data_IF_002611647341
#
_entry.id   IF_002611647341
#
_cell.length_a   1.000
_cell.length_b   1.000
_cell.length_c   1.000
_cell.angle_alpha   90.00
_cell.angle_beta   90.00
_cell.angle_gamma   90.00
#
_symmetry.space_group_name_H-M   'P 1'
#
loop_
_entity.id
_entity.type
_entity.pdbx_description
1 polymer ?
#
# COMPACT_ATOMS: atom_id res chain seq x y z
N UNK A 1 -15.53 -6.48 34.01
CA UNK A 1 -15.56 -6.33 32.55
C UNK A 1 -14.43 -5.05 32.21
N UNK A 2 -13.36 -5.33 31.93
CA UNK A 2 -12.62 -4.17 32.06
C UNK A 2 -12.82 -3.53 29.99
N UNK A 3 -13.42 -2.56 29.68
CA UNK A 3 -13.81 -1.97 28.90
C UNK A 3 -12.05 -1.22 28.17
N UNK A 4 -11.40 -1.91 27.23
CA UNK A 4 -10.22 -1.39 26.11
C UNK A 4 -10.70 0.12 25.64
N UNK A 5 -10.42 1.01 26.60
CA UNK A 5 -10.95 2.38 26.09
C UNK A 5 -9.70 2.75 24.93
N UNK A 6 -10.17 2.65 23.27
CA UNK A 6 -9.82 3.19 21.99
C UNK A 6 -9.05 4.19 22.24
N UNK A 7 -7.49 3.96 21.63
CA UNK A 7 -6.61 5.20 21.66
C UNK A 7 -7.30 6.19 20.39
N UNK A 8 -7.58 7.35 20.67
CA UNK A 8 -8.23 8.64 19.67
C UNK A 8 -6.67 9.18 19.91
N UNK A 9 -6.88 9.68 18.15
CA UNK A 9 -5.07 10.19 17.85
C UNK A 9 -5.62 10.62 16.58
N UNK A 10 -5.02 12.05 16.40
CA UNK A 10 -5.15 12.87 15.40
C UNK A 10 -4.08 13.09 14.80
N UNK A 11 -4.52 13.10 13.08
CA UNK A 11 -3.32 12.62 11.99
C UNK A 11 -3.63 14.41 11.35
N UNK A 12 -2.35 15.20 11.80
CA UNK A 12 -1.96 16.44 10.93
C UNK A 12 -0.98 15.71 9.86
N UNK A 13 -2.20 16.57 8.53
CA UNK A 13 -1.83 16.58 7.31
C UNK A 13 -1.14 17.58 6.65
N UNK A 14 -0.98 19.02 7.84
CA UNK A 14 -0.32 20.24 7.19
C UNK A 14 1.19 19.97 6.95
N UNK A 15 1.18 19.79 5.68
CA UNK A 15 3.04 20.02 5.03
C UNK A 15 3.69 21.13 5.67
N UNK A 16 3.80 20.73 7.28
CA UNK A 16 5.00 21.50 7.66
C UNK A 16 6.85 21.37 7.13
N UNK A 17 6.85 21.77 5.71
CA UNK A 17 8.19 21.52 5.76
C UNK A 17 8.84 20.52 4.77
N UNK A 18 9.47 20.81 3.42
CA UNK A 18 10.67 20.06 2.85
C UNK A 18 10.15 18.05 2.93
N UNK A 19 9.58 17.74 2.70
CA UNK A 19 9.45 16.26 2.42
C UNK A 19 8.80 15.89 1.07
N UNK A 20 9.95 15.52 0.43
CA UNK A 20 9.29 15.07 -0.75
C UNK A 20 8.26 14.38 -0.80
N UNK A 21 7.38 14.07 -1.53
CA UNK A 21 6.14 13.48 -1.92
C UNK A 21 6.33 12.00 -2.69
N UNK A 22 6.50 11.31 -2.37
CA UNK A 22 6.99 10.20 -2.96
C UNK A 22 5.62 9.50 -3.43
N UNK A 23 5.91 9.15 -4.89
CA UNK A 23 4.53 8.97 -5.75
C UNK A 23 4.43 7.50 -5.66
N UNK A 24 3.67 7.14 -4.60
CA UNK A 24 3.20 5.40 -4.56
C UNK A 24 2.09 4.95 -5.61
N UNK A 25 2.11 6.21 -6.82
CA UNK A 25 1.34 5.53 -7.68
C UNK A 25 2.05 4.35 -9.03
N UNK A 26 1.05 2.89 -8.59
CA UNK A 26 1.37 1.99 -9.86
C UNK A 26 2.81 1.07 -8.72
N UNK A 27 2.46 1.59 -7.20
CA UNK A 27 3.31 1.23 -6.26
C UNK A 27 3.21 0.11 -4.70
N UNK A 28 1.37 0.41 -4.68
CA UNK A 28 1.02 -0.32 -3.96
C UNK A 28 -0.04 -1.36 -4.30
N UNK A 29 0.06 -2.78 -4.29
CA UNK A 29 -0.50 -3.85 -4.18
C UNK A 29 -1.54 -4.46 -3.65
N UNK A 30 -2.65 -4.76 -3.66
CA UNK A 30 -3.52 -5.49 -2.95
C UNK A 30 -3.74 -7.03 -3.41
N UNK A 31 -3.16 -8.02 -2.18
CA UNK A 31 -2.78 -9.09 -2.72
C UNK A 31 -3.99 -10.42 -2.25
N UNK A 32 -4.89 -11.46 -2.93
CA UNK A 32 -5.33 -11.77 -2.33
C UNK A 32 -4.98 -13.37 -1.32
N UNK A 33 -3.73 -12.48 -0.45
CA UNK A 33 -3.26 -13.58 0.56
C UNK A 33 -3.20 -12.69 1.51
N UNK A 34 -3.08 -13.03 2.91
CA UNK A 34 -2.27 -12.25 4.15
C UNK A 34 -0.83 -12.87 4.00
N UNK A 35 -0.13 -12.17 4.14
CA UNK A 35 1.25 -11.85 5.05
C UNK A 35 1.42 -11.88 6.07
N UNK A 36 1.98 -12.53 6.96
CA UNK A 36 2.32 -12.65 7.92
C UNK A 36 3.67 -11.51 8.79
N UNK A 37 4.24 -11.24 8.12
CA UNK A 37 5.52 -10.39 7.64
C UNK A 37 5.22 -8.89 7.67
N UNK A 38 5.73 -8.24 8.77
CA UNK A 38 5.37 -6.99 8.05
C UNK A 38 6.93 -6.08 8.16
N UNK A 39 7.87 -5.86 7.04
CA UNK A 39 9.33 -5.10 6.82
C UNK A 39 9.38 -5.24 5.65
N UNK A 40 10.56 -4.58 5.20
CA UNK A 40 10.85 -4.63 3.84
C UNK A 40 11.07 -5.53 2.88
N UNK A 41 10.80 -5.01 1.45
CA UNK A 41 10.75 -6.56 0.98
C UNK A 41 11.21 -5.71 -0.85
N UNK A 42 12.01 -6.39 -1.49
CA UNK A 42 12.50 -6.43 -2.81
C UNK A 42 11.16 -6.23 -3.81
N UNK A 43 9.99 -5.62 -3.38
CA UNK A 43 8.87 -6.34 -4.32
C UNK A 43 9.22 -5.74 -5.81
N UNK A 44 9.81 -4.70 -6.33
CA UNK A 44 10.37 -4.02 -7.71
C UNK A 44 11.36 -5.31 -8.64
N UNK A 45 11.79 -6.15 -7.65
CA UNK A 45 12.52 -6.87 -8.49
C UNK A 45 11.72 -8.13 -8.78
N UNK A 46 10.77 -9.12 -7.60
CA UNK A 46 10.18 -9.91 -7.78
C UNK A 46 9.32 -10.22 -8.36
N UNK A 47 8.26 -9.05 -7.83
CA UNK A 47 6.73 -8.92 -8.33
C UNK A 47 6.71 -7.60 -9.61
N UNK A 48 6.56 -8.06 -11.09
CA UNK A 48 6.68 -7.34 -11.73
C UNK A 48 4.92 -8.10 -12.62
N UNK A 49 3.80 -7.49 -12.73
CA UNK A 49 3.13 -7.63 -13.35
C UNK A 49 3.33 -7.28 -14.67
N UNK A 50 2.47 -7.77 -15.45
CA UNK A 50 2.60 -7.60 -17.23
C UNK A 50 1.47 -7.59 -17.80
N UNK A 51 1.41 -6.72 -18.61
CA UNK A 51 -0.03 -6.79 -19.30
C UNK A 51 0.06 -7.86 -20.34
N UNK A 52 -0.98 -8.69 -20.10
CA UNK A 52 -1.85 -9.83 -20.81
C UNK A 52 -2.47 -9.72 -22.29
N UNK A 53 -2.26 -8.14 -22.45
CA UNK A 53 -3.08 -7.89 -23.86
C UNK A 53 -4.66 -8.09 -23.71
N UNK A 54 -5.56 -8.60 -22.68
CA UNK A 54 -6.93 -8.60 -22.61
C UNK A 54 -7.32 -7.86 -21.49
N UNK A 55 -8.57 -7.19 -22.12
CA UNK A 55 -9.43 -6.25 -20.63
C UNK A 55 -10.49 -7.19 -20.39
N UNK A 56 -10.82 -6.84 -18.84
CA UNK A 56 -12.21 -7.16 -18.55
C UNK A 56 -12.75 -6.29 -17.71
N UNK A 57 -14.33 -5.70 -18.08
CA UNK A 57 -15.02 -4.46 -17.35
C UNK A 57 -14.53 -3.00 -18.12
N UNK A 58 -13.81 -3.26 -19.28
CA UNK A 58 -12.75 -1.86 -19.74
C UNK A 58 -11.59 -1.91 -18.48
N UNK A 59 -11.47 -2.62 -18.25
CA UNK A 59 -9.50 -2.34 -17.44
C UNK A 59 -8.51 -3.37 -18.02
N UNK A 60 -7.78 -2.70 -18.31
CA UNK A 60 -6.91 -4.06 -18.92
C UNK A 60 -6.60 -5.06 -17.95
N UNK A 61 -5.70 -6.33 -18.09
CA UNK A 61 -5.70 -7.33 -17.02
C UNK A 61 -4.23 -7.63 -16.60
N UNK A 62 -3.68 -7.45 -15.99
CA UNK A 62 -2.57 -7.92 -15.49
C UNK A 62 -2.20 -9.24 -14.92
N UNK A 63 -0.64 -9.68 -15.61
CA UNK A 63 -0.34 -11.03 -14.75
C UNK A 63 1.12 -10.70 -13.86
N UNK A 64 1.03 -11.83 -12.62
CA UNK A 64 1.82 -11.85 -11.98
C UNK A 64 2.01 -12.67 -11.86
N UNK A 65 3.16 -13.51 -10.87
CA UNK A 65 3.48 -14.80 -10.61
C UNK A 65 3.72 -14.57 -8.67
N UNK A 66 2.75 -15.03 -7.77
CA UNK A 66 3.11 -14.84 -5.88
C UNK A 66 3.20 -16.07 -5.37
N UNK A 67 4.72 -16.65 -5.08
CA UNK A 67 4.70 -17.85 -4.19
C UNK A 67 3.79 -19.24 -5.20
N UNK A 68 4.25 -19.42 -6.70
CA UNK A 68 3.88 -20.49 -7.27
C UNK A 68 2.95 -19.87 -7.72
N UNK A 69 1.63 -19.05 -7.31
CA UNK A 69 0.48 -18.96 -7.60
C UNK A 69 0.25 -17.86 -8.52
N UNK A 70 0.02 -18.12 -9.90
CA UNK A 70 -0.77 -17.15 -10.46
C UNK A 70 -2.15 -15.89 -9.97
N UNK A 71 -1.75 -14.71 -10.38
CA UNK A 71 -2.63 -13.95 -10.14
C UNK A 71 -3.05 -13.40 -11.12
N UNK A 72 -4.20 -12.80 -11.35
CA UNK A 72 -4.41 -11.96 -12.55
C UNK A 72 -5.13 -10.74 -11.66
N UNK A 73 -4.61 -9.39 -12.29
CA UNK A 73 -5.03 -8.42 -11.13
C UNK A 73 -5.05 -7.16 -12.41
N UNK A 74 -5.57 -5.99 -11.58
CA UNK A 74 -5.78 -4.86 -12.92
C UNK A 74 -5.70 -3.37 -11.71
N UNK A 75 -5.19 -2.74 -12.20
CA UNK A 75 -4.75 -1.31 -12.18
C UNK A 75 -6.11 -0.41 -11.80
N UNK A 76 -6.71 -0.15 -10.49
CA UNK A 76 -7.56 0.74 -10.21
C UNK A 76 -7.25 2.28 -10.17
N UNK A 77 -7.43 2.89 -10.48
CA UNK A 77 -7.32 4.78 -10.29
C UNK A 77 -8.27 4.97 -9.24
N UNK A 78 -7.67 6.16 -8.22
CA UNK A 78 -8.34 6.58 -7.64
C UNK A 78 -9.08 7.64 -8.17
N UNK A 79 -10.53 7.32 -7.38
CA UNK A 79 -11.86 8.70 -7.69
C UNK A 79 -11.31 9.97 -7.61
N UNK A 80 -11.97 10.54 -8.75
CA UNK A 80 -11.35 11.92 -9.23
C UNK A 80 -11.54 12.96 -7.80
N UNK A 81 -10.50 13.76 -7.64
CA UNK A 81 -10.77 14.21 -6.31
C UNK A 81 -10.30 13.79 -5.35
N UNK A 82 -9.96 12.66 -4.61
CA UNK A 82 -9.10 11.90 -3.99
C UNK A 82 -7.77 11.72 -3.97
N UNK A 83 -7.40 11.56 -2.35
CA UNK A 83 -5.91 10.81 -2.50
C UNK A 83 -5.60 10.27 -1.33
N UNK A 84 -4.89 9.20 -1.88
CA UNK A 84 -3.92 8.09 -1.03
C UNK A 84 -3.36 8.47 -0.24
N UNK A 85 -3.15 7.95 1.28
CA UNK A 85 -2.19 8.04 2.04
C UNK A 85 -1.28 6.88 2.92
N UNK A 86 -0.47 6.94 2.87
CA UNK A 86 -0.28 5.76 3.73
C UNK A 86 0.79 6.48 5.26
N UNK A 87 -0.04 6.28 5.92
CA UNK A 87 0.67 7.08 7.30
C UNK A 87 1.29 5.94 7.72
N UNK A 88 2.59 6.25 8.44
CA UNK A 88 3.14 6.06 9.23
C UNK A 88 3.33 5.98 10.38
N UNK A 89 3.53 5.60 11.54
CA UNK A 89 3.56 6.23 13.16
C UNK A 89 5.28 6.41 13.26
N UNK A 90 5.51 7.53 13.61
CA UNK A 90 6.69 8.14 14.12
C UNK A 90 7.01 7.40 15.41
N UNK A 91 8.02 6.72 15.43
CA UNK A 91 8.38 6.76 16.47
C UNK A 91 9.23 7.24 17.10
N UNK A 92 9.38 8.54 17.07
CA UNK A 92 10.67 9.33 17.97
C UNK A 92 10.18 9.76 19.35
N UNK A 93 9.80 9.04 20.14
CA UNK A 93 9.46 9.03 21.21
C UNK A 93 10.22 8.19 22.45
N UNK A 94 11.24 8.90 23.19
CA UNK A 94 11.86 7.64 23.70
C UNK A 94 12.36 6.44 23.71
N UNK A 95 14.01 6.13 23.39
CA UNK A 95 14.42 5.30 23.82
C UNK A 95 15.09 5.78 25.15
N UNK A 96 14.26 4.55 25.78
CA UNK A 96 14.33 5.01 27.38
C UNK A 96 16.57 4.27 27.71
N UNK A 97 17.21 4.92 28.42
CA UNK A 97 18.28 4.50 28.64
C UNK A 97 18.35 3.87 29.52
#
# INVERSE_FOLDING_TARGET
MEEEKGTTGSINLSLNGKEEKINLSGQVHNLPCCIKFNGPCIVSQYFKPKLKGMEIDGLAVEEVHFRGRKLQGTTISLPNGWRGFVPAKNNSGKRKA
#
